data_IF_033362749391
#
_entry.id   IF_033362749391
#
_cell.length_a   1.000
_cell.length_b   1.000
_cell.length_c   1.000
_cell.angle_alpha   90.00
_cell.angle_beta   90.00
_cell.angle_gamma   90.00
#
_symmetry.space_group_name_H-M   'P 1'
#
loop_
_entity.id
_entity.type
_entity.pdbx_description
1 polymer ?
#
# COMPACT_ATOMS: atom_id res chain seq x y z
N UNK A 1 -17.80 8.65 -20.66
CA UNK A 1 -17.19 8.28 -19.91
C UNK A 1 -17.35 8.73 -18.48
N UNK A 2 -17.81 7.18 -17.55
CA UNK A 2 -18.11 7.42 -15.78
C UNK A 2 -17.30 8.30 -15.42
N UNK A 3 -18.20 9.29 -14.82
CA UNK A 3 -17.42 10.79 -13.53
C UNK A 3 -16.92 9.31 -12.85
N UNK A 4 -15.70 10.62 -11.34
CA UNK A 4 -15.59 10.00 -10.78
C UNK A 4 -16.84 9.43 -9.55
N UNK A 5 -17.50 10.31 -9.85
CA UNK A 5 -19.29 10.21 -8.46
C UNK A 5 -19.69 8.89 -9.35
N UNK A 6 -19.94 8.75 -10.17
CA UNK A 6 -20.55 6.99 -11.04
C UNK A 6 -19.33 5.77 -10.30
N UNK A 7 -17.82 5.98 -10.39
CA UNK A 7 -17.25 5.29 -10.10
C UNK A 7 -17.33 4.52 -8.64
N UNK A 8 -17.79 5.90 -7.70
CA UNK A 8 -17.68 5.72 -6.20
C UNK A 8 -19.47 5.12 -6.01
N UNK A 9 -19.91 5.52 -6.62
CA UNK A 9 -21.62 5.03 -6.52
C UNK A 9 -22.02 3.09 -7.15
N UNK A 10 -21.02 2.75 -8.26
CA UNK A 10 -20.81 1.44 -8.49
C UNK A 10 -19.77 0.32 -7.29
N UNK A 11 -18.69 1.29 -6.94
CA UNK A 11 -17.80 0.57 -5.61
C UNK A 11 -18.92 0.30 -4.38
N UNK A 12 -19.63 1.50 -4.40
CA UNK A 12 -20.39 1.25 -3.38
C UNK A 12 -20.92 -0.23 -3.20
N UNK A 13 -22.09 -0.39 -4.02
CA UNK A 13 -22.48 -1.15 -4.60
C UNK A 13 -22.00 -2.51 -4.21
N UNK A 14 -21.15 -2.86 -5.09
CA UNK A 14 -19.74 -3.90 -5.18
C UNK A 14 -19.83 -4.01 -3.51
N UNK A 15 -19.36 -2.91 -2.82
CA UNK A 15 -18.64 -2.93 -1.33
C UNK A 15 -19.95 -3.46 -0.61
N UNK A 16 -21.16 -3.29 -0.59
CA UNK A 16 -22.41 -3.84 0.09
C UNK A 16 -22.94 -5.45 -0.50
N UNK A 17 -22.61 -6.13 -2.08
CA UNK A 17 -22.50 -7.23 -1.85
C UNK A 17 -21.56 -7.83 -1.16
N UNK A 18 -20.06 -7.68 -1.55
CA UNK A 18 -18.75 -8.21 -1.61
C UNK A 18 -18.60 -8.19 0.34
N UNK A 19 -19.09 -6.76 0.87
CA UNK A 19 -18.94 -6.56 2.52
C UNK A 19 -17.77 -5.53 2.74
N UNK A 20 -17.46 -4.62 3.19
CA UNK A 20 -16.64 -3.94 3.98
C UNK A 20 -14.87 -4.73 4.65
N UNK A 21 -16.08 -6.03 5.28
CA UNK A 21 -14.53 -6.22 5.66
C UNK A 21 -13.75 -7.22 4.51
N UNK A 22 -14.36 -7.85 3.41
CA UNK A 22 -13.57 -8.54 2.35
C UNK A 22 -12.59 -7.64 1.24
N UNK A 23 -12.57 -7.03 1.20
CA UNK A 23 -11.85 -5.84 0.72
C UNK A 23 -10.47 -5.54 1.25
N UNK A 24 -10.87 -5.20 2.83
CA UNK A 24 -9.31 -5.06 3.55
C UNK A 24 -8.50 -6.75 3.50
N UNK A 25 -9.11 -7.81 3.98
CA UNK A 25 -9.05 -9.17 3.96
C UNK A 25 -7.67 -9.46 2.24
N UNK A 26 -8.65 -8.65 1.09
CA UNK A 26 -7.96 -9.69 -0.26
C UNK A 26 -6.81 -8.49 -0.75
N UNK A 27 -6.86 -6.99 -0.41
CA UNK A 27 -5.80 -5.76 0.20
C UNK A 27 -4.75 -6.50 0.44
N UNK A 28 -4.88 -6.83 2.04
CA UNK A 28 -3.69 -7.39 2.70
C UNK A 28 -2.73 -8.30 1.73
N UNK A 29 -3.57 -9.28 1.28
CA UNK A 29 -3.18 -10.63 0.73
C UNK A 29 -1.97 -10.50 -0.46
N UNK A 30 -2.79 -9.23 -1.73
CA UNK A 30 -2.53 -8.82 -2.81
C UNK A 30 -1.01 -7.57 -2.29
N UNK A 31 -1.21 -6.75 -1.47
CA UNK A 31 -0.11 -5.81 -1.03
C UNK A 31 1.07 -6.69 -0.22
N UNK A 32 0.71 -7.47 0.32
CA UNK A 32 1.87 -8.48 0.76
C UNK A 32 2.55 -8.89 -0.33
N UNK A 33 1.92 -9.60 -1.51
CA UNK A 33 2.79 -10.14 -2.42
C UNK A 33 3.16 -9.10 -3.80
N UNK A 34 2.63 -8.05 -4.14
CA UNK A 34 2.88 -7.49 -4.69
C UNK A 34 4.66 -6.82 -4.19
N UNK A 35 4.96 -6.44 -2.52
CA UNK A 35 5.91 -5.84 -1.41
C UNK A 35 6.95 -6.85 -1.95
N UNK A 36 6.63 -8.25 -2.13
CA UNK A 36 7.71 -9.25 -1.79
C UNK A 36 7.86 -9.64 -3.22
N UNK A 37 7.23 -9.38 -4.27
CA UNK A 37 8.02 -9.45 -6.15
C UNK A 37 8.70 -8.32 -5.92
N UNK A 38 8.22 -7.04 -5.63
CA UNK A 38 9.30 -5.77 -5.67
C UNK A 38 10.22 -6.05 -5.03
N UNK A 39 10.56 -6.17 -3.69
CA UNK A 39 11.69 -6.82 -2.94
C UNK A 39 12.64 -7.39 -4.37
N UNK A 40 11.96 -8.77 -4.41
CA UNK A 40 12.81 -9.85 -5.12
C UNK A 40 13.11 -8.85 -6.59
N UNK A 41 12.66 -7.96 -7.25
CA UNK A 41 12.77 -7.54 -8.29
C UNK A 41 13.99 -6.85 -8.00
N UNK A 42 13.92 -6.23 -6.51
CA UNK A 42 15.17 -4.59 -6.44
C UNK A 42 16.52 -5.45 -6.13
N UNK A 43 16.64 -7.24 -5.80
CA UNK A 43 17.77 -7.58 -5.71
C UNK A 43 18.54 -6.91 -6.71
N UNK A 44 18.53 -7.11 -7.75
CA UNK A 44 18.97 -7.65 -8.98
C UNK A 44 20.35 -6.55 -9.05
N UNK A 45 19.65 -4.91 -8.79
CA UNK A 45 20.44 -3.72 -9.13
C UNK A 45 20.18 -2.33 -8.36
N UNK A 46 19.96 -2.54 -6.88
CA UNK A 46 19.87 -1.32 -6.74
C UNK A 46 20.12 -1.11 -4.54
N UNK A 47 20.93 -0.33 -4.34
CA UNK A 47 21.58 -0.31 -2.84
C UNK A 47 20.34 -0.42 -2.21
N UNK A 48 20.14 -0.90 -0.79
CA UNK A 48 19.17 -1.12 -0.14
C UNK A 48 17.68 -0.13 0.64
N UNK A 49 17.07 0.22 -0.18
CA UNK A 49 16.24 1.07 -0.06
C UNK A 49 15.98 0.98 1.57
N UNK A 50 15.68 2.16 2.40
CA UNK A 50 15.14 2.32 4.08
C UNK A 50 13.95 1.85 3.46
N UNK A 51 13.62 0.14 4.03
CA UNK A 51 12.24 0.28 4.11
C UNK A 51 11.25 0.78 5.48
N UNK A 52 10.35 2.25 4.59
CA UNK A 52 9.98 2.67 5.89
C UNK A 52 9.34 1.79 6.91
N UNK A 53 9.44 1.45 7.99
CA UNK A 53 8.29 1.30 9.13
C UNK A 53 7.41 2.47 9.58
N UNK A 54 6.43 1.99 9.29
CA UNK A 54 5.25 3.03 9.35
C UNK A 54 5.35 3.20 11.78
N UNK A 55 6.23 3.72 12.03
CA UNK A 55 6.48 3.82 13.77
C UNK A 55 7.37 4.60 13.64
N UNK A 56 8.19 4.58 13.29
CA UNK A 56 9.86 5.09 13.57
C UNK A 56 10.11 6.75 13.61
N UNK A 57 10.09 7.41 15.14
CA UNK A 57 10.21 8.48 15.11
C UNK A 57 10.88 9.25 13.94
N UNK A 58 10.64 10.61 13.06
CA UNK A 58 12.14 11.06 12.73
C UNK A 58 13.46 11.03 13.24
N UNK A 59 14.36 10.27 12.69
CA UNK A 59 15.40 10.84 13.10
C UNK A 59 15.82 12.07 13.01
N UNK A 60 15.80 12.85 14.43
CA UNK A 60 16.22 14.11 14.67
C UNK A 60 18.06 13.79 14.37
N UNK A 61 18.20 14.09 13.15
CA UNK A 61 20.06 14.17 13.16
C UNK A 61 19.78 15.81 12.56
N UNK A 62 20.85 16.38 13.54
CA UNK A 62 21.85 17.61 13.39
C UNK A 62 20.91 18.04 14.45
N UNK A 63 21.55 18.79 15.59
CA UNK A 63 23.16 19.47 14.99
C UNK A 63 24.52 18.68 16.25
N UNK A 64 25.07 18.52 15.65
CA UNK A 64 26.90 19.36 16.53
C UNK A 64 27.15 20.14 16.41
N UNK A 65 27.66 20.56 17.45
CA UNK A 65 28.34 21.96 18.16
C UNK A 65 29.73 21.93 17.79
#
# INVERSE_FOLDING_TARGET
MPGPWELILIFLIIMLIFGAKRIPEIMGGIGKGIRTFKKGLETDDAPPKPQVEPGSPPVERIEPK
#
